data_IF_865229969730
#
_entry.id   IF_865229969730
#
_cell.length_a   1.000
_cell.length_b   1.000
_cell.length_c   1.000
_cell.angle_alpha   90.00
_cell.angle_beta   90.00
_cell.angle_gamma   90.00
#
_symmetry.space_group_name_H-M   'P 1'
#
loop_
_entity.id
_entity.type
_entity.pdbx_description
1 polymer ?
#
# COMPACT_ATOMS: atom_id res chain seq x y z
N UNK A 1 -0.20 8.23 34.70
CA UNK A 1 -0.97 7.15 33.41
C UNK A 1 -1.31 7.48 32.02
N UNK A 2 -0.23 7.75 31.30
CA UNK A 2 -0.25 8.11 30.14
C UNK A 2 -0.96 7.49 29.05
N UNK A 3 -2.12 8.02 28.25
CA UNK A 3 -3.27 7.33 27.61
C UNK A 3 -1.89 7.12 26.14
N UNK A 4 -2.00 6.07 26.20
CA UNK A 4 -1.59 5.37 24.50
C UNK A 4 -2.72 6.30 23.70
N UNK A 5 -2.06 6.78 22.90
CA UNK A 5 -3.04 7.63 21.65
C UNK A 5 -3.46 6.14 20.67
N UNK A 6 -4.64 5.69 20.86
CA UNK A 6 -4.80 4.71 19.79
C UNK A 6 -4.82 5.01 18.31
N UNK A 7 -3.78 4.76 17.48
CA UNK A 7 -3.50 5.27 16.41
C UNK A 7 -5.02 4.49 15.17
N UNK A 8 -5.38 5.41 14.17
CA UNK A 8 -6.47 4.81 13.70
C UNK A 8 -6.09 4.09 12.60
N UNK A 9 -6.38 2.82 12.06
CA UNK A 9 -6.71 2.43 11.66
C UNK A 9 -5.95 2.89 10.32
N UNK A 10 -6.41 3.55 9.28
CA UNK A 10 -5.52 4.17 8.40
C UNK A 10 -4.05 4.73 8.70
N UNK A 11 -4.08 5.16 9.89
CA UNK A 11 -2.65 5.60 9.99
C UNK A 11 -1.76 4.53 10.29
N UNK A 12 -1.98 3.34 11.21
CA UNK A 12 -1.69 2.17 11.65
C UNK A 12 -1.17 1.51 10.11
N UNK A 13 -1.78 1.30 9.37
CA UNK A 13 -1.90 0.62 7.59
C UNK A 13 -0.29 1.17 7.62
N UNK A 14 -0.67 3.12 7.10
CA UNK A 14 -0.09 3.60 6.17
C UNK A 14 1.78 3.54 6.79
N UNK A 15 1.83 3.79 8.22
CA UNK A 15 3.03 3.42 8.80
C UNK A 15 3.66 2.37 8.88
N UNK A 16 2.86 0.97 8.51
CA UNK A 16 3.74 -0.16 8.71
C UNK A 16 3.90 -0.49 7.11
N UNK A 17 3.28 0.01 6.32
CA UNK A 17 3.87 0.16 4.81
C UNK A 17 5.12 0.83 4.45
N UNK A 18 4.92 2.35 5.54
CA UNK A 18 6.19 2.87 5.70
C UNK A 18 7.62 2.10 5.74
N UNK A 19 7.35 0.96 6.93
CA UNK A 19 8.24 0.52 7.28
C UNK A 19 9.02 -0.48 6.58
N UNK A 20 7.88 -0.80 6.29
CA UNK A 20 8.00 -2.29 4.68
C UNK A 20 8.70 -1.66 3.68
N UNK A 21 8.46 -0.40 3.38
CA UNK A 21 9.27 -0.02 2.57
C UNK A 21 10.32 0.88 2.50
N UNK A 22 11.29 1.33 4.11
CA UNK A 22 12.59 1.88 4.26
C UNK A 22 13.18 0.04 4.38
N UNK A 23 12.76 -1.02 4.91
CA UNK A 23 13.28 -2.35 4.72
C UNK A 23 13.38 -2.93 3.19
N UNK A 24 13.16 -2.02 2.69
CA UNK A 24 13.24 -2.70 1.07
C UNK A 24 12.70 -4.39 0.73
N UNK A 25 11.07 -4.59 1.49
CA UNK A 25 10.59 -5.80 1.58
C UNK A 25 9.15 -5.17 1.39
N UNK A 26 8.52 -6.07 0.65
CA UNK A 26 7.00 -6.17 0.53
C UNK A 26 6.01 -6.28 1.88
N UNK A 27 4.71 -6.38 1.97
CA UNK A 27 3.78 -5.97 2.96
C UNK A 27 2.96 -7.02 2.22
N UNK A 28 2.40 -8.13 2.80
CA UNK A 28 0.80 -8.89 2.04
C UNK A 28 -0.02 -8.33 2.36
N UNK A 29 -1.02 -8.12 1.93
CA UNK A 29 -2.70 -7.64 2.68
C UNK A 29 -3.39 -8.24 3.72
N UNK A 30 -2.60 -9.74 3.87
CA UNK A 30 -3.38 -10.19 5.37
C UNK A 30 -2.33 -9.66 6.12
N UNK A 31 -1.58 -9.39 6.56
CA UNK A 31 -0.58 -8.78 6.97
C UNK A 31 -1.29 -7.23 7.88
N UNK A 32 -1.64 -6.35 6.57
CA UNK A 32 -1.97 -5.50 6.96
C UNK A 32 -3.66 -5.39 7.28
N UNK A 33 -4.27 -6.31 6.92
CA UNK A 33 -5.18 -6.59 7.91
C UNK A 33 -5.51 -7.23 9.34
N UNK A 34 -4.47 -7.87 9.40
CA UNK A 34 -4.30 -8.50 10.74
C UNK A 34 -3.70 -7.28 12.21
N UNK A 35 -2.93 -5.97 11.27
CA UNK A 35 -2.77 -5.01 12.17
C UNK A 35 -4.11 -4.03 12.82
N UNK A 36 -5.01 -4.06 12.35
CA UNK A 36 -6.35 -3.38 12.36
C UNK A 36 -7.26 -4.77 12.64
N UNK A 37 -7.38 -5.50 13.02
CA UNK A 37 -8.31 -6.56 12.94
C UNK A 37 -9.74 -7.04 12.21
N UNK A 38 -9.00 -6.49 10.67
CA UNK A 38 -10.02 -7.31 9.50
C UNK A 38 -9.37 -7.92 9.36
N UNK A 39 -10.66 -9.19 8.20
CA UNK A 39 -10.52 -10.22 7.95
C UNK A 39 -10.39 -10.17 6.36
N UNK A 40 -9.51 -10.91 5.77
CA UNK A 40 -9.56 -11.14 4.43
C UNK A 40 -10.77 -12.14 3.71
N UNK A 41 -11.31 -13.09 4.79
CA UNK A 41 -12.45 -14.20 4.13
C UNK A 41 -13.53 -13.03 4.46
N UNK A 42 -13.58 -11.84 4.74
CA UNK A 42 -15.03 -10.80 4.83
C UNK A 42 -14.71 -9.73 3.79
N UNK A 43 -16.02 -10.19 3.39
CA UNK A 43 -16.42 -8.49 2.24
C UNK A 43 -16.11 -7.46 2.57
N UNK A 44 -16.60 -7.10 3.87
CA UNK A 44 -16.75 -5.50 4.29
C UNK A 44 -15.49 -5.02 4.41
N UNK A 45 -14.27 -6.22 5.45
CA UNK A 45 -13.13 -5.72 6.20
C UNK A 45 -12.19 -6.01 4.74
N UNK A 46 -12.53 -6.48 3.50
CA UNK A 46 -11.56 -6.21 2.37
C UNK A 46 -12.16 -5.48 1.45
N UNK A 47 -13.17 -4.63 1.65
CA UNK A 47 -13.78 -3.55 1.15
C UNK A 47 -13.02 -1.79 2.11
N UNK A 48 -13.13 -2.14 2.97
CA UNK A 48 -12.37 -1.00 4.00
C UNK A 48 -10.50 -1.37 3.89
N UNK A 49 -10.04 -2.07 4.04
CA UNK A 49 -8.80 -2.05 3.44
C UNK A 49 -8.36 -1.42 2.10
N UNK A 50 -9.39 -2.02 1.00
CA UNK A 50 -8.86 -1.51 -0.64
C UNK A 50 -8.98 0.21 -0.91
N UNK A 51 -10.32 0.55 -0.04
CA UNK A 51 -10.52 1.70 -0.11
C UNK A 51 -9.24 2.63 1.10
N UNK A 52 -8.72 2.23 2.17
CA UNK A 52 -7.86 2.71 2.69
C UNK A 52 -6.39 2.59 1.92
N UNK A 53 -6.05 1.88 1.60
CA UNK A 53 -5.12 1.32 0.17
C UNK A 53 -5.34 2.58 -0.80
N UNK A 54 -5.85 2.91 -1.41
CA UNK A 54 -6.72 4.06 -2.45
C UNK A 54 -6.37 5.08 -2.03
N UNK A 55 -6.97 5.73 -0.63
CA UNK A 55 -6.68 6.76 -0.07
C UNK A 55 -4.95 7.26 -0.16
N UNK A 56 -3.87 6.12 0.37
CA UNK A 56 -2.84 6.49 0.75
C UNK A 56 -2.25 6.74 -0.66
N UNK A 57 -2.64 5.54 -1.47
CA UNK A 57 -2.37 5.90 -2.99
C UNK A 57 -2.64 7.30 -4.02
N UNK A 58 -3.94 7.61 -3.62
CA UNK A 58 -4.01 9.18 -4.02
C UNK A 58 -3.14 10.04 -3.06
N UNK A 59 -3.30 9.89 -1.67
CA UNK A 59 -2.39 11.02 -0.96
C UNK A 59 -0.54 10.90 -1.53
N UNK A 60 -0.07 9.83 -1.60
CA UNK A 60 0.96 9.81 -1.99
C UNK A 60 1.63 10.25 -3.61
N UNK A 61 0.44 10.26 -4.71
CA UNK A 61 0.68 11.35 -5.60
C UNK A 61 0.19 12.44 -5.66
N UNK A 62 -0.83 12.73 -4.60
CA UNK A 62 -1.14 14.30 -4.08
C UNK A 62 0.62 14.98 -3.77
N UNK A 63 1.44 14.46 -3.27
CA UNK A 63 2.06 14.36 -2.49
C UNK A 63 3.36 14.72 -3.61
N UNK A 64 3.72 13.80 -4.81
CA UNK A 64 4.31 13.93 -5.50
C UNK A 64 5.09 12.74 -5.24
N UNK A 65 4.96 11.83 -4.82
CA UNK A 65 5.77 10.66 -4.38
C UNK A 65 5.37 9.43 -5.17
N UNK A 66 6.12 8.01 -4.95
CA UNK A 66 5.76 6.89 -5.55
C UNK A 66 4.63 7.15 -4.42
N UNK A 67 3.98 5.83 -5.89
CA UNK A 67 2.73 5.45 -4.93
C UNK A 67 3.64 3.91 -3.97
N UNK A 68 3.07 4.55 -2.62
CA UNK A 68 3.66 3.42 -1.59
C UNK A 68 3.20 2.45 -1.65
N UNK A 69 1.68 1.87 -2.24
CA UNK A 69 1.03 0.97 -1.95
C UNK A 69 1.09 -0.09 -3.35
N UNK A 70 2.11 0.11 -3.85
CA UNK A 70 2.91 -0.48 -5.25
C UNK A 70 3.58 -1.65 -4.31
N UNK A 71 4.35 -1.74 -3.24
CA UNK A 71 4.60 -2.90 -2.42
C UNK A 71 3.80 -3.36 -1.38
N UNK A 72 2.33 -3.51 -1.47
CA UNK A 72 1.58 -4.21 -1.19
C UNK A 72 0.68 -5.09 -2.07
N UNK A 73 1.14 -6.20 -2.00
CA UNK A 73 1.27 -7.39 -2.72
C UNK A 73 0.22 -8.31 -2.00
N UNK A 74 -0.28 -9.89 -2.85
CA UNK A 74 -0.73 -10.85 -2.12
C UNK A 74 0.02 -11.76 -2.60
N UNK A 75 0.31 -12.65 -1.49
CA UNK A 75 1.18 -13.53 -1.25
C UNK A 75 1.15 -14.73 -2.47
N UNK A 76 0.63 -15.26 -2.83
CA UNK A 76 0.33 -15.86 -4.30
C UNK A 76 0.73 -15.77 -5.37
N UNK A 77 0.49 -14.59 -5.80
CA UNK A 77 0.18 -14.03 -7.02
C UNK A 77 2.17 -13.19 -7.00
N UNK A 78 2.43 -12.90 -6.15
CA UNK A 78 3.59 -11.94 -5.47
C UNK A 78 3.38 -10.45 -6.20
N UNK A 79 1.95 -10.33 -6.72
CA UNK A 79 1.97 -8.97 -7.11
C UNK A 79 0.49 -8.45 -6.67
N UNK A 80 0.38 -6.68 -6.62
CA UNK A 80 -0.68 -5.86 -6.72
C UNK A 80 -2.05 -6.68 -7.04
N UNK A 81 -3.10 -6.12 -6.44
CA UNK A 81 -4.55 -6.37 -6.70
C UNK A 81 -4.73 -5.73 -7.91
N UNK A 82 -5.37 -5.71 -8.75
CA UNK A 82 -5.89 -5.30 -9.98
C UNK A 82 -6.24 -3.71 -9.88
N UNK A 83 -6.66 -3.47 -8.83
CA UNK A 83 -7.48 -1.88 -8.38
C UNK A 83 -6.20 -0.98 -8.35
N UNK A 84 -5.08 -1.44 -7.82
CA UNK A 84 -3.80 -0.38 -7.90
C UNK A 84 -3.54 -0.38 -9.21
N UNK A 85 -3.71 -0.79 -10.39
CA UNK A 85 -3.77 -0.33 -11.44
C UNK A 85 -3.84 0.15 -11.98
N UNK A 86 -5.76 -0.09 -11.88
CA UNK A 86 -6.51 0.68 -12.17
C UNK A 86 -6.49 2.21 -11.90
N UNK A 87 -6.03 2.04 -10.52
CA UNK A 87 -5.73 3.64 -9.87
C UNK A 87 -4.69 4.32 -10.23
N UNK A 88 -3.46 3.53 -10.78
CA UNK A 88 -2.55 3.85 -11.28
C UNK A 88 -2.71 4.69 -12.90
N UNK A 89 -3.32 3.99 -13.32
CA UNK A 89 -4.02 4.48 -15.10
C UNK A 89 -5.06 5.64 -14.79
N UNK A 90 -5.53 5.74 -14.05
CA UNK A 90 -6.52 6.88 -13.53
C UNK A 90 -5.94 8.12 -13.50
N UNK A 91 -4.33 7.84 -12.51
CA UNK A 91 -4.22 9.31 -12.28
C UNK A 91 -2.78 9.48 -13.25
N UNK A 92 -2.62 8.38 -14.66
CA UNK A 92 -1.80 8.70 -16.02
C UNK A 92 -0.62 8.19 -15.52
N UNK A 93 -0.34 7.47 -14.43
CA UNK A 93 1.24 7.19 -14.00
C UNK A 93 1.40 5.93 -15.05
N UNK A 94 0.73 4.83 -15.11
CA UNK A 94 0.80 3.97 -15.85
C UNK A 94 0.40 3.87 -16.71
N UNK A 95 1.55 3.89 -18.18
CA UNK A 95 1.65 3.54 -19.28
C UNK A 95 2.23 2.38 -20.36
N UNK A 96 3.00 1.37 -19.40
CA UNK A 96 3.53 0.00 -19.79
C UNK A 96 2.75 -0.81 -19.44
N UNK A 97 2.64 -2.50 -19.54
CA UNK A 97 2.60 -3.17 -18.97
C UNK A 97 1.70 -3.12 -17.57
N UNK A 98 1.43 -3.82 -17.26
CA UNK A 98 0.86 -3.90 -15.37
C UNK A 98 2.82 -4.44 -14.66
N UNK A 99 2.86 -5.55 -15.18
CA UNK A 99 4.36 -6.02 -14.50
C UNK A 99 5.17 -5.04 -14.72
N UNK A 100 5.71 -4.11 -15.55
CA UNK A 100 6.80 -3.47 -15.69
C UNK A 100 6.70 -2.15 -15.24
N UNK A 101 5.61 -1.52 -14.99
CA UNK A 101 5.05 -0.73 -14.52
C UNK A 101 4.96 -1.07 -12.64
N UNK A 102 4.61 -2.04 -12.28
CA UNK A 102 4.90 -2.78 -11.10
C UNK A 102 6.45 -3.04 -10.49
N UNK A 103 7.13 -3.10 -11.49
CA UNK A 103 8.76 -3.30 -10.66
C UNK A 103 9.11 -1.98 -10.89
N UNK A 104 8.98 -0.95 -11.67
CA UNK A 104 9.64 0.36 -11.71
C UNK A 104 8.94 1.10 -10.22
N UNK A 105 7.80 0.89 -10.12
CA UNK A 105 6.95 1.87 -9.08
C UNK A 105 7.85 1.12 -8.09
N UNK A 106 7.90 -0.29 -7.80
CA UNK A 106 8.66 -1.08 -6.71
C UNK A 106 9.60 -0.34 -6.06
N UNK A 107 10.55 -0.33 -7.01
CA UNK A 107 12.07 0.65 -7.06
C UNK A 107 12.09 1.60 -7.12
N UNK A 108 11.08 2.33 -6.82
CA UNK A 108 11.06 3.97 -7.08
C UNK A 108 10.98 3.91 -5.04
N UNK A 109 9.88 3.06 -4.92
CA UNK A 109 9.03 3.42 -3.69
C UNK A 109 10.60 2.86 -3.05
N UNK A 110 10.82 1.55 -3.20
CA UNK A 110 12.44 1.39 -2.02
C UNK A 110 13.24 2.46 -1.96
N UNK A 111 13.54 3.25 -3.21
CA UNK A 111 14.86 4.36 -3.48
C UNK A 111 14.29 5.41 -2.53
N UNK A 112 12.89 6.29 -2.48
CA UNK A 112 12.41 6.74 -1.78
C UNK A 112 12.08 6.89 -0.28
N UNK A 113 12.04 5.53 0.07
CA UNK A 113 11.86 5.47 1.56
C UNK A 113 12.83 5.04 2.57
N UNK A 114 14.11 4.34 1.82
CA UNK A 114 15.00 4.05 2.45
C UNK A 114 15.67 5.02 3.31
N UNK A 115 15.27 6.07 3.05
CA UNK A 115 16.45 7.21 3.78
C UNK A 115 15.64 7.89 5.15
N UNK A 116 14.13 7.96 4.85
CA UNK A 116 13.45 9.00 5.71
C UNK A 116 12.24 7.99 6.82
#
# INVERSE_FOLDING_TARGET
MKRKKKLMPNKIIYEAIKEAAREGKPIYYGELAQLVGLKMNDENDRTKLFETLNKITLHEHKEGRPLLTAIVIARESKMPGYGFFVAARKLGLQRSTNTEFFYAEVKKVFEYWKEK
#
